data_IF_679224120045
#
_entry.id   IF_679224120045
#
_cell.length_a   1.000
_cell.length_b   1.000
_cell.length_c   1.000
_cell.angle_alpha   90.00
_cell.angle_beta   90.00
_cell.angle_gamma   90.00
#
_symmetry.space_group_name_H-M   'P 1'
#
loop_
_entity.id
_entity.type
_entity.pdbx_description
1 polymer ?
#
# COMPACT_ATOMS: atom_id res chain seq x y z
N UNK A 1 4.14 10.14 -9.52
CA UNK A 1 3.04 9.20 -9.16
C UNK A 1 2.70 9.89 -8.18
N UNK A 2 2.78 10.94 -7.33
CA UNK A 2 2.30 11.78 -6.23
C UNK A 2 0.98 11.99 -6.45
N UNK A 3 0.65 12.80 -7.77
CA UNK A 3 -0.55 13.43 -8.11
C UNK A 3 -1.54 12.55 -7.97
N UNK A 4 -1.05 11.17 -9.12
CA UNK A 4 -2.21 10.19 -9.02
C UNK A 4 -2.30 9.74 -8.38
N UNK A 5 -1.86 9.33 -7.10
CA UNK A 5 -1.85 8.73 -5.97
C UNK A 5 -3.11 9.47 -5.02
N UNK A 6 -2.65 11.60 -5.37
CA UNK A 6 -3.92 11.88 -4.39
C UNK A 6 -4.94 12.01 -5.03
N UNK A 7 -5.26 11.76 -6.49
CA UNK A 7 -6.62 11.55 -7.20
C UNK A 7 -7.30 10.72 -6.96
N UNK A 8 -6.69 9.36 -7.00
CA UNK A 8 -6.84 8.44 -6.21
C UNK A 8 -7.95 8.43 -4.78
N UNK A 9 -6.92 9.05 -4.00
CA UNK A 9 -7.65 8.87 -2.39
C UNK A 9 -8.55 9.88 -2.61
N UNK A 10 -8.43 11.12 -3.27
CA UNK A 10 -9.62 12.51 -3.38
C UNK A 10 -11.21 12.12 -3.59
N UNK A 11 -11.01 10.30 -4.95
CA UNK A 11 -11.82 9.92 -5.74
C UNK A 11 -12.46 8.86 -4.95
N UNK A 12 -11.62 8.44 -3.56
CA UNK A 12 -12.15 7.45 -2.43
C UNK A 12 -12.87 7.70 -1.36
N UNK A 13 -12.53 9.02 -0.99
CA UNK A 13 -12.47 9.69 0.17
C UNK A 13 -14.24 10.19 -0.40
N UNK A 14 -14.67 10.83 -1.44
CA UNK A 14 -15.98 10.99 -1.70
C UNK A 14 -17.41 9.84 -1.89
N UNK A 15 -16.37 8.83 -1.87
CA UNK A 15 -17.40 7.59 -2.57
C UNK A 15 -17.04 6.39 -0.81
N UNK A 16 -17.29 6.40 0.07
CA UNK A 16 -16.63 5.32 1.09
C UNK A 16 -17.60 4.50 0.87
N UNK A 17 -17.37 3.45 1.15
CA UNK A 17 -17.78 1.99 0.94
C UNK A 17 -17.54 1.10 2.75
N UNK A 18 -18.16 0.26 2.61
CA UNK A 18 -18.46 -0.64 3.72
C UNK A 18 -17.39 0.19 5.15
N UNK A 19 -17.72 1.18 5.71
CA UNK A 19 -17.30 2.07 6.75
C UNK A 19 -16.93 1.17 7.70
N UNK A 20 -16.17 1.01 8.83
CA UNK A 20 -15.86 0.04 10.12
C UNK A 20 -14.85 1.26 10.86
N UNK A 21 -14.43 1.12 11.96
CA UNK A 21 -12.99 1.12 12.70
C UNK A 21 -12.11 0.56 12.07
N UNK A 22 -11.22 1.31 12.19
CA UNK A 22 -9.74 0.63 10.81
C UNK A 22 -8.74 0.48 12.42
N UNK A 23 -7.89 -0.03 12.13
CA UNK A 23 -6.06 -0.51 12.41
C UNK A 23 -5.46 0.82 12.30
N UNK A 24 -5.58 1.61 11.05
CA UNK A 24 -4.91 2.48 10.62
C UNK A 24 -3.31 2.73 9.99
N UNK A 25 -2.32 1.25 10.34
CA UNK A 25 -0.97 1.29 10.98
C UNK A 25 -0.83 -0.45 10.69
N UNK A 26 -1.49 -1.39 10.01
CA UNK A 26 -1.73 -3.00 10.10
C UNK A 26 -0.12 -3.10 9.15
N UNK A 27 0.62 -3.61 9.68
CA UNK A 27 1.70 -4.14 9.04
C UNK A 27 2.16 -5.49 9.59
N UNK A 28 3.16 -6.07 9.53
CA UNK A 28 3.92 -7.54 9.28
C UNK A 28 4.54 -7.17 10.94
N UNK A 29 5.31 -5.97 11.34
CA UNK A 29 5.52 -5.52 12.95
C UNK A 29 4.68 -5.59 13.58
N UNK A 30 3.55 -5.09 13.58
CA UNK A 30 2.45 -4.79 14.53
C UNK A 30 1.40 -6.48 14.12
N UNK A 31 1.82 -6.77 14.14
CA UNK A 31 1.21 -8.66 13.84
C UNK A 31 1.90 -9.59 14.79
N UNK A 32 1.37 -9.68 16.01
CA UNK A 32 2.97 -10.44 16.91
C UNK A 32 2.14 -11.93 17.27
N UNK A 33 3.04 -12.93 17.67
CA UNK A 33 2.41 -14.07 18.14
C UNK A 33 2.23 -14.18 19.79
N UNK A 34 1.28 -14.46 20.05
CA UNK A 34 1.45 -14.37 21.98
C UNK A 34 0.98 -15.75 22.44
N UNK A 35 1.54 -16.79 21.99
CA UNK A 35 1.54 -18.34 21.86
C UNK A 35 0.27 -18.58 22.15
N UNK A 36 0.11 -19.34 23.19
CA UNK A 36 -1.82 -19.96 23.32
C UNK A 36 -2.87 -18.68 22.95
N UNK A 37 -2.56 -17.87 23.32
CA UNK A 37 -3.33 -16.18 22.75
C UNK A 37 -3.38 -15.90 21.34
N UNK A 38 -2.48 -17.30 20.37
CA UNK A 38 -2.32 -17.11 18.81
C UNK A 38 -1.62 -15.32 18.54
N UNK A 39 -2.45 -15.31 17.28
CA UNK A 39 -1.43 -13.78 16.62
C UNK A 39 -2.58 -12.10 17.28
N UNK A 40 -2.62 -11.64 17.43
CA UNK A 40 -2.85 -10.08 18.02
C UNK A 40 -2.29 -9.23 17.17
N UNK A 41 -2.64 -8.11 16.83
CA UNK A 41 -2.51 -6.79 16.51
C UNK A 41 -2.73 -5.82 17.57
N UNK A 42 -1.19 -4.92 17.06
CA UNK A 42 -1.02 -3.93 18.17
C UNK A 42 -1.12 -2.96 17.56
N UNK A 43 -0.87 -1.75 18.39
CA UNK A 43 -0.62 0.17 17.87
C UNK A 43 -1.66 0.40 17.00
N UNK A 44 -2.87 0.65 17.55
CA UNK A 44 -4.43 0.73 16.64
C UNK A 44 -4.17 2.66 16.40
N UNK A 45 -4.43 2.98 15.65
CA UNK A 45 -3.88 4.33 15.29
C UNK A 45 -5.72 5.25 15.19
N UNK A 46 -6.76 3.64 15.46
CA UNK A 46 -8.01 4.20 15.61
C UNK A 46 -9.24 4.79 14.64
N UNK A 47 -8.90 4.76 12.92
CA UNK A 47 -9.48 5.69 12.44
C UNK A 47 -10.82 4.89 12.11
N UNK A 48 -11.56 5.98 11.30
CA UNK A 48 -12.70 5.39 10.98
C UNK A 48 -12.73 5.52 9.62
N UNK A 49 -13.42 4.99 8.51
CA UNK A 49 -13.11 4.85 6.83
C UNK A 49 -13.78 3.98 6.61
N UNK A 50 -13.28 3.45 5.27
CA UNK A 50 -13.21 2.15 4.29
C UNK A 50 -12.54 0.95 4.90
N UNK A 51 -13.12 -0.06 4.75
CA UNK A 51 -12.32 -1.35 5.23
C UNK A 51 -10.87 -1.66 4.67
N UNK A 52 -11.46 -1.40 3.14
CA UNK A 52 -10.46 -1.25 2.45
C UNK A 52 -8.98 -1.08 2.80
N UNK A 53 -8.86 -0.01 3.13
CA UNK A 53 -7.25 0.94 3.39
C UNK A 53 -6.34 0.29 4.52
N UNK A 54 -7.14 -0.58 5.39
CA UNK A 54 -6.30 -1.18 6.39
C UNK A 54 -5.37 -2.31 5.59
N UNK A 55 -5.90 -2.70 4.19
CA UNK A 55 -4.97 -3.85 3.61
C UNK A 55 -4.58 -3.11 2.82
N UNK A 56 -4.35 -1.89 2.37
CA UNK A 56 -3.53 -1.23 1.49
C UNK A 56 -1.87 -1.04 2.25
N UNK A 57 -2.06 -1.03 3.29
CA UNK A 57 -0.91 -0.83 4.26
C UNK A 57 -0.21 -1.48 4.71
N UNK A 58 -0.23 -2.68 4.03
CA UNK A 58 0.73 -3.91 3.98
C UNK A 58 1.70 -4.31 2.93
N UNK A 59 1.12 -3.36 1.39
CA UNK A 59 1.66 -3.70 0.13
C UNK A 59 2.83 -2.59 -0.07
N UNK A 60 3.51 -1.88 0.74
CA UNK A 60 4.69 -1.47 0.90
C UNK A 60 5.94 -2.65 1.56
N UNK A 61 5.04 -3.54 2.66
CA UNK A 61 6.01 -4.01 3.64
C UNK A 61 6.23 -5.23 2.74
N UNK A 62 7.44 -6.71 3.47
CA UNK A 62 8.18 -5.77 4.41
C UNK A 62 9.53 -5.25 3.65
N UNK A 63 9.56 -5.73 2.88
CA UNK A 63 11.03 -5.09 2.23
C UNK A 63 10.78 -4.94 0.82
N UNK A 64 12.31 -4.11 0.50
CA UNK A 64 12.37 -3.73 -0.92
C UNK A 64 11.96 -5.25 -2.42
N UNK A 65 13.00 -6.20 -1.96
CA UNK A 65 12.52 -7.30 -2.93
C UNK A 65 11.20 -8.26 -2.65
N UNK A 66 10.39 -7.87 -1.48
CA UNK A 66 9.29 -8.66 -1.64
C UNK A 66 8.23 -7.48 -2.17
N UNK A 67 8.27 -6.27 -1.97
CA UNK A 67 7.16 -5.28 -1.87
C UNK A 67 6.95 -5.02 -3.32
N UNK A 68 7.89 -4.77 -4.11
CA UNK A 68 8.42 -4.47 -5.67
C UNK A 68 8.14 -5.40 -6.31
N UNK A 69 8.47 -6.83 -6.22
CA UNK A 69 8.11 -7.98 -7.15
C UNK A 69 6.74 -8.23 -7.23
N UNK A 70 6.93 -8.28 -8.89
CA UNK A 70 5.37 -7.56 -9.50
C UNK A 70 4.74 -9.34 -9.69
N UNK A 71 5.23 -10.38 -9.58
CA UNK A 71 4.30 -11.54 -9.20
C UNK A 71 4.09 -11.62 -7.58
N UNK A 72 4.69 -11.07 -6.81
CA UNK A 72 4.18 -11.16 -5.17
C UNK A 72 3.10 -10.32 -5.28
N UNK A 73 3.57 -9.23 -5.61
CA UNK A 73 1.80 -8.15 -5.50
C UNK A 73 0.91 -8.84 -6.10
N UNK A 74 0.66 -9.31 -7.35
CA UNK A 74 -0.21 -10.00 -8.22
C UNK A 74 -0.90 -10.75 -7.19
N UNK A 75 -0.29 -11.59 -6.92
CA UNK A 75 -0.39 -12.73 -5.77
C UNK A 75 -1.02 -12.46 -4.65
N UNK A 76 -0.61 -11.77 -3.77
CA UNK A 76 -1.01 -10.68 -2.76
C UNK A 76 -2.28 -10.07 -2.78
N UNK A 77 -2.53 -9.40 -4.36
CA UNK A 77 -3.97 -8.27 -4.25
C UNK A 77 -5.14 -9.64 -4.47
N UNK A 78 -4.53 -10.67 -4.90
CA UNK A 78 -5.70 -12.09 -5.41
C UNK A 78 -5.87 -12.46 -3.52
N UNK A 79 -5.03 -12.66 -2.98
CA UNK A 79 -5.07 -13.29 -1.49
C UNK A 79 -5.69 -12.48 -1.12
N UNK A 80 -5.42 -11.44 -0.53
CA UNK A 80 -6.55 -10.16 0.24
C UNK A 80 -7.57 -10.21 -0.34
N UNK A 81 -8.09 -10.07 -1.85
CA UNK A 81 -9.33 -9.93 -2.47
C UNK A 81 -10.20 -10.86 -1.73
N UNK A 82 -9.61 -12.26 -2.02
CA UNK A 82 -10.38 -13.44 -1.50
C UNK A 82 -10.59 -13.45 -0.33
N UNK A 83 -9.60 -13.16 1.00
CA UNK A 83 -9.37 -13.80 1.92
C UNK A 83 -10.83 -12.64 2.65
N UNK A 84 -10.19 -11.24 2.65
CA UNK A 84 -10.93 -9.97 2.92
C UNK A 84 -12.55 -9.81 2.42
N UNK A 85 -13.01 -10.22 1.04
CA UNK A 85 -14.47 -10.35 0.34
C UNK A 85 -14.14 -8.95 -0.43
N UNK A 86 -12.64 -8.37 -0.75
CA UNK A 86 -12.69 -7.01 -1.13
C UNK A 86 -12.78 -7.02 -2.87
N UNK A 87 -13.51 -6.09 -3.54
CA UNK A 87 -13.16 -5.83 -4.49
C UNK A 87 -12.18 -5.75 -5.45
N UNK A 88 -11.76 -6.16 -6.55
CA UNK A 88 -9.55 -5.96 -6.68
C UNK A 88 -9.65 -4.79 -7.01
N UNK A 89 -10.50 -4.13 -7.97
CA UNK A 89 -10.14 -2.62 -8.70
C UNK A 89 -10.18 -1.85 -7.21
N UNK A 90 -11.01 -1.78 -5.77
CA UNK A 90 -11.26 -0.86 -4.89
C UNK A 90 -9.88 -1.38 -4.45
N UNK A 91 -9.38 -2.46 -3.84
CA UNK A 91 -8.17 -3.01 -2.82
C UNK A 91 -6.82 -1.75 -3.79
N UNK A 92 -6.76 -1.77 -5.44
CA UNK A 92 -5.59 -1.37 -6.04
C UNK A 92 -5.91 -0.01 -5.96
N UNK A 93 -6.63 1.14 -5.75
CA UNK A 93 -7.12 2.44 -5.69
C UNK A 93 -6.44 2.21 -4.55
N UNK A 94 -6.87 1.79 -3.12
CA UNK A 94 -6.78 2.04 -2.13
C UNK A 94 -5.18 1.71 -1.80
N UNK A 95 -4.34 0.74 -2.79
CA UNK A 95 -2.97 0.61 -2.68
C UNK A 95 -2.42 1.82 -3.24
N UNK A 96 -3.14 2.13 -4.47
CA UNK A 96 -2.36 3.32 -5.07
C UNK A 96 -2.50 5.06 -4.21
N UNK A 97 -3.83 5.03 -3.54
CA UNK A 97 -3.77 6.55 -2.67
C UNK A 97 -2.84 6.25 -1.08
N UNK A 98 -2.75 4.79 -0.37
CA UNK A 98 -1.62 4.54 0.58
C UNK A 98 -0.24 4.79 0.09
N UNK A 99 0.16 4.47 -1.21
CA UNK A 99 1.47 4.38 -1.67
C UNK A 99 1.79 5.35 -1.79
N UNK A 100 1.35 6.32 -2.65
CA UNK A 100 1.23 7.96 -2.66
C UNK A 100 1.29 8.35 -1.29
N UNK A 101 0.62 8.40 -0.31
CA UNK A 101 0.50 9.16 1.03
C UNK A 101 2.05 8.74 1.44
N UNK A 102 2.60 7.10 1.98
CA UNK A 102 3.59 6.69 2.59
C UNK A 102 4.82 7.35 1.85
N UNK A 103 4.81 7.70 0.37
CA UNK A 103 6.00 8.44 -0.70
C UNK A 103 5.87 9.35 0.10
N UNK A 104 5.22 10.44 0.13
CA UNK A 104 5.03 12.02 0.82
C UNK A 104 5.47 11.83 2.27
N UNK A 105 5.54 10.92 3.07
CA UNK A 105 6.25 10.70 4.20
C UNK A 105 7.62 11.01 4.34
N UNK A 106 8.24 9.96 4.00
CA UNK A 106 9.38 9.33 2.94
C UNK A 106 9.98 10.99 2.73
N UNK A 107 9.30 11.71 1.51
CA UNK A 107 9.89 12.75 1.16
C UNK A 107 10.25 13.75 2.00
N UNK A 108 8.95 14.42 2.65
CA UNK A 108 9.05 15.14 3.85
C UNK A 108 10.00 15.03 4.66
N UNK A 109 10.42 13.43 4.96
CA UNK A 109 11.58 13.05 5.89
C UNK A 109 13.22 13.11 5.30
N UNK A 110 12.68 13.77 3.87
CA UNK A 110 14.23 13.84 3.13
C UNK A 110 14.78 12.39 2.58
N UNK A 111 13.90 11.41 2.68
CA UNK A 111 14.16 10.11 2.49
C UNK A 111 13.72 10.09 0.94
N UNK A 112 14.21 8.32 0.28
CA UNK A 112 13.75 8.17 -0.64
C UNK A 112 12.84 7.13 -0.28
N UNK A 113 12.16 7.27 -1.24
CA UNK A 113 10.50 6.34 -1.36
C UNK A 113 10.17 5.13 -2.32
N UNK A 114 11.58 5.07 -2.84
CA UNK A 114 11.56 3.70 -3.76
C UNK A 114 10.57 2.46 -4.30
N UNK A 115 9.93 2.08 -2.27
CA UNK A 115 9.32 0.85 -2.58
C UNK A 115 7.97 1.35 -2.83
N UNK A 116 7.55 2.86 -2.49
CA UNK A 116 6.14 3.38 -2.32
C UNK A 116 5.82 3.50 -3.75
N UNK A 117 6.92 4.48 -4.54
CA UNK A 117 6.76 4.51 -5.77
C UNK A 117 6.48 3.32 -6.95
N UNK A 118 7.52 2.36 -6.39
CA UNK A 118 7.33 0.97 -7.23
C UNK A 118 5.81 0.63 -6.99
N UNK A 119 5.68 0.42 -5.76
CA UNK A 119 4.18 -0.14 -5.30
C UNK A 119 3.10 0.33 -5.74
N UNK A 120 3.28 2.39 -5.70
CA UNK A 120 1.93 3.02 -6.74
C UNK A 120 1.93 2.54 -8.02
N UNK A 121 2.96 2.46 -8.20
CA UNK A 121 3.27 1.77 -10.40
C UNK A 121 2.55 0.76 -10.49
N UNK A 122 2.39 0.29 -9.57
CA UNK A 122 1.90 -1.95 -9.93
C UNK A 122 0.51 -1.70 -9.59
N UNK A 123 0.24 -0.77 -9.02
CA UNK A 123 -1.35 -0.50 -8.71
C UNK A 123 -1.70 0.59 -10.15
N UNK A 124 -1.05 1.63 -10.41
CA UNK A 124 -1.86 2.25 -11.35
C UNK A 124 -1.59 0.84 -12.67
N UNK A 125 -1.21 0.57 -12.95
CA UNK A 125 -0.66 -0.59 -14.02
C UNK A 125 -1.43 -1.81 -13.68
N UNK A 126 -1.99 -2.35 -13.10
CA UNK A 126 -3.31 -3.23 -12.77
C UNK A 126 -4.45 -2.52 -12.74
N UNK A 127 -5.06 -1.16 -12.76
CA UNK A 127 -5.54 -0.31 -12.87
C UNK A 127 -6.17 -0.10 -14.48
N UNK A 128 -5.12 0.12 -15.05
CA UNK A 128 -5.07 0.43 -16.36
C UNK A 128 -5.02 2.10 -16.74
N UNK A 129 -4.41 2.58 -15.81
CA UNK A 129 -4.33 3.82 -15.68
C UNK A 129 -2.92 4.69 -16.28
N UNK A 130 -3.12 5.39 -16.70
CA UNK A 130 -1.68 5.93 -17.75
C UNK A 130 -0.54 6.35 -16.67
N UNK A 131 0.74 6.02 -16.67
CA UNK A 131 1.97 6.31 -15.82
C UNK A 131 2.30 8.01 -16.07
N UNK A 132 2.53 8.68 -15.26
CA UNK A 132 2.92 10.01 -15.87
C UNK A 132 4.06 10.04 -16.05
N UNK A 133 4.54 11.16 -17.25
CA UNK A 133 5.52 11.11 -17.92
C UNK A 133 6.90 11.52 -17.14
N UNK A 134 8.41 11.04 -17.20
CA UNK A 134 9.19 11.50 -16.90
C UNK A 134 9.26 10.96 -15.43
N UNK A 135 10.79 11.08 -14.86
CA UNK A 135 11.55 9.96 -13.85
C UNK A 135 10.76 9.96 -12.50
N UNK A 136 10.30 8.70 -12.23
CA UNK A 136 9.41 7.80 -11.79
C UNK A 136 9.69 8.20 -9.73
N UNK A 137 10.96 8.84 -9.30
CA UNK A 137 11.17 9.43 -8.23
C UNK A 137 12.32 8.08 -8.34
N UNK A 138 12.33 7.39 -8.55
CA UNK A 138 13.60 5.87 -8.34
C UNK A 138 15.08 6.44 -8.37
N UNK A 139 15.73 6.46 -7.48
CA UNK A 139 17.06 6.34 -7.22
C UNK A 139 17.49 4.77 -7.31
N UNK A 140 17.47 4.17 -8.49
CA UNK A 140 17.41 2.38 -8.32
C UNK A 140 19.17 2.63 -7.36
N UNK A 141 18.87 1.98 -6.25
CA UNK A 141 19.94 1.93 -4.86
C UNK A 141 20.89 0.80 -6.06
N UNK A 142 22.18 1.75 -6.39
CA UNK A 142 23.64 0.49 -7.09
C UNK A 142 23.57 -0.44 -5.91
N UNK A 143 23.13 -1.69 -6.36
CA UNK A 143 23.49 -3.01 -5.89
C UNK A 143 24.51 -3.69 -6.49
N UNK A 144 25.87 -2.98 -5.83
CA UNK A 144 27.33 -3.47 -5.87
C UNK A 144 26.85 -5.11 -5.49
N UNK A 145 27.03 -5.79 -7.14
CA UNK A 145 27.39 -7.19 -7.57
C UNK A 145 28.68 -7.41 -6.34
N UNK A 146 28.94 -7.97 -5.07
CA UNK A 146 29.91 -8.92 -4.73
C UNK A 146 29.67 -10.04 -5.04
#
# INVERSE_FOLDING_TARGET
MLRLSATAAAELLTSPREQSVLHGDIHHDNVLDFGERGWLVIDPKRLYGERAFDYANIFCNPNYGIATDPDIFQRRVEQVCQLAGLERQRLLQWILAWAGLSAAWFMEDGEAADIDFRVAEQAARALGLPLPEGDSGFTLPIIERR
#
